data_IF_159486706791
#
_entry.id   IF_159486706791
#
_cell.length_a   1.000
_cell.length_b   1.000
_cell.length_c   1.000
_cell.angle_alpha   90.00
_cell.angle_beta   90.00
_cell.angle_gamma   90.00
#
_symmetry.space_group_name_H-M   'P 1'
#
loop_
_entity.id
_entity.type
_entity.pdbx_description
1 polymer ?
#
# COMPACT_ATOMS: atom_id res chain seq x y z
N UNK A 1 48.21 37.22 -52.11
CA UNK A 1 48.48 38.33 -52.56
C UNK A 1 46.68 39.05 -52.81
N UNK A 2 46.79 40.45 -51.95
CA UNK A 2 45.64 41.20 -52.56
C UNK A 2 44.61 40.72 -52.89
N UNK A 3 43.18 41.57 -52.35
CA UNK A 3 43.08 43.13 -51.64
C UNK A 3 41.60 43.32 -51.59
N UNK A 4 40.77 43.38 -50.44
CA UNK A 4 40.47 44.85 -49.83
C UNK A 4 39.16 45.63 -50.63
N UNK A 5 38.38 45.72 -50.38
CA UNK A 5 37.19 46.97 -50.39
C UNK A 5 36.59 47.01 -49.08
N UNK A 6 35.65 47.48 -48.03
CA UNK A 6 35.87 49.26 -47.69
C UNK A 6 34.27 49.59 -46.97
N UNK A 7 34.31 50.05 -46.76
CA UNK A 7 33.41 51.12 -46.36
C UNK A 7 32.44 50.29 -44.74
N UNK A 8 32.14 51.03 -43.69
CA UNK A 8 31.63 52.25 -43.54
C UNK A 8 30.23 52.67 -42.84
N UNK A 9 29.95 53.16 -41.57
CA UNK A 9 29.13 53.43 -40.65
C UNK A 9 27.99 52.72 -40.49
N UNK A 10 27.02 52.74 -39.00
CA UNK A 10 27.22 53.69 -37.80
C UNK A 10 26.59 52.49 -37.11
N UNK A 11 26.76 52.44 -35.96
CA UNK A 11 26.54 54.00 -34.87
C UNK A 11 25.12 53.65 -34.10
N UNK A 12 24.54 53.01 -33.35
CA UNK A 12 24.00 52.84 -32.47
C UNK A 12 24.16 52.43 -31.23
N UNK A 13 25.05 53.09 -29.98
CA UNK A 13 24.82 52.65 -28.62
C UNK A 13 23.30 52.55 -27.80
N UNK A 14 22.85 51.73 -27.71
CA UNK A 14 21.34 51.27 -27.05
C UNK A 14 21.80 50.94 -25.51
N UNK A 15 21.58 51.89 -24.64
CA UNK A 15 21.39 51.95 -22.84
C UNK A 15 20.37 51.01 -22.71
N UNK A 16 20.99 50.17 -22.64
CA UNK A 16 19.98 48.67 -21.70
C UNK A 16 20.01 49.53 -19.94
N UNK A 17 18.72 50.15 -20.15
CA UNK A 17 18.65 50.32 -18.51
C UNK A 17 18.77 48.94 -17.42
N UNK A 18 19.03 48.51 -16.79
CA UNK A 18 19.15 47.76 -15.70
C UNK A 18 17.79 48.24 -14.74
N UNK A 19 16.35 47.11 -14.92
CA UNK A 19 15.94 47.39 -14.06
C UNK A 19 16.17 46.34 -13.03
N UNK A 20 16.28 47.00 -11.90
CA UNK A 20 15.85 45.74 -10.68
C UNK A 20 14.77 44.91 -10.30
N UNK A 21 15.16 43.64 -10.55
CA UNK A 21 13.79 42.91 -9.91
C UNK A 21 13.40 43.28 -8.62
N UNK A 22 12.20 43.71 -7.98
CA UNK A 22 12.06 43.45 -7.00
C UNK A 22 12.24 42.57 -6.46
N UNK A 23 12.73 42.13 -5.02
CA UNK A 23 13.32 41.10 -4.74
C UNK A 23 12.01 40.53 -3.73
N UNK A 24 11.74 39.27 -4.08
CA UNK A 24 10.58 38.41 -3.50
C UNK A 24 10.51 38.17 -2.45
N UNK A 25 9.55 38.49 -1.38
CA UNK A 25 10.03 38.29 0.25
C UNK A 25 9.62 36.71 0.47
N UNK A 26 10.77 36.21 0.95
CA UNK A 26 9.90 34.80 1.58
C UNK A 26 9.56 34.04 0.42
N UNK A 27 10.98 32.67 0.12
CA UNK A 27 10.94 31.58 0.53
C UNK A 27 10.26 31.03 1.53
N UNK A 28 8.36 30.84 1.39
CA UNK A 28 8.37 30.20 2.99
C UNK A 28 8.73 28.49 2.33
N UNK A 29 9.89 28.39 3.31
CA UNK A 29 10.16 26.72 3.09
C UNK A 29 8.86 26.08 3.95
N UNK A 30 8.17 25.88 3.34
CA UNK A 30 6.91 25.01 4.06
C UNK A 30 7.76 23.78 4.15
N UNK A 31 8.16 23.75 5.11
CA UNK A 31 8.27 22.04 5.83
C UNK A 31 7.75 21.41 5.81
N UNK A 32 7.85 19.82 5.45
CA UNK A 32 6.78 19.16 5.61
C UNK A 32 6.34 18.75 6.56
N UNK A 33 5.16 19.40 6.75
CA UNK A 33 4.63 18.71 8.16
C UNK A 33 4.90 17.68 8.56
N UNK A 34 5.57 17.36 9.67
CA UNK A 34 6.10 16.00 10.12
C UNK A 34 4.85 15.16 10.90
N UNK A 35 4.86 13.67 10.50
CA UNK A 35 4.14 13.03 10.77
C UNK A 35 4.01 12.90 12.04
N UNK A 36 2.73 13.80 12.80
CA UNK A 36 2.56 14.26 13.99
C UNK A 36 1.46 12.98 14.89
N UNK A 37 1.91 12.67 16.22
CA UNK A 37 1.47 11.43 16.73
C UNK A 37 0.51 12.12 17.95
N UNK A 38 0.04 13.52 18.03
CA UNK A 38 -0.58 14.44 18.89
C UNK A 38 -1.88 14.06 19.22
N UNK A 39 -2.51 14.02 17.80
CA UNK A 39 -3.53 13.66 17.62
C UNK A 39 -3.79 12.41 17.01
N UNK A 40 -3.99 11.13 17.73
CA UNK A 40 -3.70 9.69 16.55
C UNK A 40 -5.53 9.80 15.72
N UNK A 41 -5.33 8.59 14.86
CA UNK A 41 -6.92 9.08 13.59
C UNK A 41 -7.67 7.56 14.76
N UNK A 42 -8.81 7.84 14.44
CA UNK A 42 -9.83 6.95 15.76
C UNK A 42 -8.95 5.86 15.63
N UNK A 43 -8.64 4.66 16.50
CA UNK A 43 -9.06 3.25 16.68
C UNK A 43 -6.80 2.98 16.21
N UNK A 44 -6.44 4.08 16.12
CA UNK A 44 -5.19 3.92 16.47
C UNK A 44 -4.72 4.41 17.83
N UNK A 45 -3.98 3.89 18.33
CA UNK A 45 -3.12 4.04 19.70
C UNK A 45 -1.81 4.80 19.64
N UNK A 46 -1.43 5.88 20.40
CA UNK A 46 -0.56 6.39 20.48
C UNK A 46 0.68 5.71 20.15
N UNK A 47 0.89 4.63 21.06
CA UNK A 47 2.05 4.00 20.61
C UNK A 47 2.24 3.24 19.43
N UNK A 48 1.24 2.79 18.31
CA UNK A 48 0.86 2.17 17.04
C UNK A 48 1.75 3.82 16.67
N UNK A 49 0.97 4.65 16.86
CA UNK A 49 1.41 5.87 15.39
C UNK A 49 2.82 6.07 15.86
N UNK A 50 3.43 6.38 17.53
CA UNK A 50 4.58 6.33 17.37
C UNK A 50 5.56 5.73 16.47
N UNK A 51 5.31 4.07 16.41
CA UNK A 51 6.20 3.39 15.78
C UNK A 51 5.77 3.46 14.72
N UNK A 52 4.77 3.75 14.11
CA UNK A 52 4.53 4.30 12.44
C UNK A 52 5.28 4.98 11.94
N UNK A 53 5.49 6.41 12.98
CA UNK A 53 6.59 7.38 12.50
C UNK A 53 7.75 7.18 13.01
N UNK A 54 8.02 6.47 13.96
CA UNK A 54 9.78 6.06 13.35
C UNK A 54 10.46 5.18 12.60
N UNK A 55 9.61 3.87 12.21
CA UNK A 55 9.64 3.03 10.78
C UNK A 55 9.66 4.39 9.79
N UNK A 56 9.06 5.71 9.55
CA UNK A 56 9.83 6.69 8.56
C UNK A 56 8.44 6.25 7.49
N UNK A 57 7.15 5.79 7.99
CA UNK A 57 5.48 6.32 7.11
C UNK A 57 5.53 7.36 7.12
N UNK A 58 4.93 7.89 5.98
CA UNK A 58 4.55 9.02 5.50
C UNK A 58 3.33 9.79 6.39
N UNK A 59 2.50 8.60 7.18
CA UNK A 59 1.67 8.98 7.59
C UNK A 59 0.56 7.84 8.49
N UNK A 60 -0.71 8.41 9.01
CA UNK A 60 -1.44 7.51 9.60
C UNK A 60 -2.87 7.14 8.10
N UNK A 61 -3.59 6.62 8.59
CA UNK A 61 -4.70 5.91 7.67
C UNK A 61 -5.69 7.69 7.91
N UNK A 62 -6.73 7.73 7.16
CA UNK A 62 -7.78 8.91 7.03
C UNK A 62 -8.60 8.32 8.17
N UNK A 63 -8.54 6.78 8.13
CA UNK A 63 -9.73 5.72 8.96
C UNK A 63 -11.14 6.26 9.18
N UNK A 64 -11.52 6.25 8.01
CA UNK A 64 -13.13 7.03 7.44
C UNK A 64 -14.15 6.14 7.95
N UNK A 65 -15.06 6.48 8.48
CA UNK A 65 -16.28 5.82 8.89
C UNK A 65 -17.73 5.54 8.17
N UNK A 66 -17.89 6.54 7.27
CA UNK A 66 -18.14 6.13 6.11
C UNK A 66 -17.84 6.15 4.91
N UNK A 67 -18.71 5.65 4.27
CA UNK A 67 -19.04 5.01 2.92
C UNK A 67 -18.17 6.52 2.22
N UNK A 68 -16.64 6.20 1.32
CA UNK A 68 -16.08 6.77 0.53
C UNK A 68 -15.66 6.19 -1.16
N UNK A 69 -16.22 5.78 -1.15
CA UNK A 69 -16.38 4.91 -2.61
C UNK A 69 -14.76 4.14 -2.99
N UNK A 70 -13.69 3.74 -1.35
CA UNK A 70 -12.75 3.18 -1.70
C UNK A 70 -13.11 1.91 -0.34
N UNK A 71 -12.29 2.44 0.95
CA UNK A 71 -12.32 1.62 2.24
C UNK A 71 -12.54 3.08 3.50
N UNK A 72 -13.21 2.16 4.29
CA UNK A 72 -13.36 2.65 5.45
C UNK A 72 -14.02 1.54 6.41
N UNK A 73 -13.99 2.10 7.57
CA UNK A 73 -14.24 1.47 9.03
C UNK A 73 -15.64 1.03 9.05
N UNK A 74 -15.93 -0.09 9.53
CA UNK A 74 -17.51 -0.61 9.78
C UNK A 74 -17.93 -1.39 8.43
N UNK A 75 -18.88 -1.68 8.68
CA UNK A 75 -19.88 -3.06 7.63
C UNK A 75 -21.12 -2.74 6.74
N UNK A 76 -21.00 -1.18 6.47
CA UNK A 76 -21.97 -0.95 5.56
C UNK A 76 -21.60 -1.45 4.22
N UNK A 77 -20.29 -1.38 4.11
CA UNK A 77 -19.74 -2.18 2.37
C UNK A 77 -20.35 -3.10 1.94
N UNK A 78 -20.44 -3.18 0.44
CA UNK A 78 -20.51 -4.73 0.25
C UNK A 78 -19.44 -5.80 0.43
N UNK A 79 -18.59 -4.98 0.58
CA UNK A 79 -17.10 -6.58 0.77
C UNK A 79 -17.02 -6.21 2.36
N UNK A 80 -16.98 -7.21 3.38
CA UNK A 80 -17.09 -7.01 4.54
C UNK A 80 -15.36 -7.77 4.98
N UNK A 81 -13.94 -6.97 4.72
CA UNK A 81 -12.75 -7.47 6.18
C UNK A 81 -12.73 -7.28 6.93
N UNK A 82 -13.01 -9.09 7.57
CA UNK A 82 -12.97 -9.00 9.45
C UNK A 82 -11.81 -9.50 9.98
N UNK A 83 -10.68 -8.56 10.37
CA UNK A 83 -9.28 -8.88 10.80
C UNK A 83 -9.55 -8.91 11.95
N UNK A 84 -9.30 -10.37 12.40
CA UNK A 84 -8.85 -10.74 13.76
C UNK A 84 -7.52 -10.84 14.04
N UNK A 85 -6.80 -10.14 15.19
CA UNK A 85 -5.78 -10.48 16.05
C UNK A 85 -5.53 -11.45 16.72
N UNK A 86 -4.88 -13.10 16.23
CA UNK A 86 -5.10 -14.26 17.09
C UNK A 86 -3.67 -14.22 17.29
N UNK A 87 -2.74 -13.34 17.37
CA UNK A 87 -1.42 -13.15 18.63
C UNK A 87 -1.45 -13.06 19.80
N UNK A 88 -0.53 -13.18 20.12
CA UNK A 88 -0.59 -12.89 21.62
C UNK A 88 0.20 -11.19 21.94
N UNK A 89 0.41 -10.16 20.88
CA UNK A 89 0.80 -9.38 21.02
C UNK A 89 0.13 -8.49 19.68
N UNK A 90 0.21 -7.49 20.18
CA UNK A 90 -0.86 -6.09 19.76
C UNK A 90 -0.48 -6.30 17.70
N UNK A 91 -1.52 -6.03 17.17
CA UNK A 91 -1.37 -5.63 15.69
C UNK A 91 -1.54 -4.83 15.02
N UNK A 92 -0.89 -3.39 14.52
CA UNK A 92 -1.19 -2.61 13.56
C UNK A 92 -1.95 -2.99 12.57
N UNK A 93 -3.26 -3.05 12.36
CA UNK A 93 -3.44 -3.38 10.74
C UNK A 93 -3.56 -1.69 9.40
N UNK A 94 -2.44 -2.11 8.66
CA UNK A 94 -2.32 -0.99 7.78
C UNK A 94 -2.71 -1.21 6.40
N UNK A 95 -3.85 -0.13 5.76
CA UNK A 95 -4.53 -0.98 4.22
C UNK A 95 -4.59 0.06 3.57
N UNK A 96 -3.88 -0.43 2.72
CA UNK A 96 -3.73 0.54 1.28
C UNK A 96 -4.55 0.16 -0.23
N UNK A 97 -5.01 1.16 -0.93
CA UNK A 97 -5.50 0.93 -2.03
C UNK A 97 -4.59 1.61 -3.21
N UNK A 98 -4.77 0.76 -4.40
CA UNK A 98 -4.01 0.82 -5.98
C UNK A 98 -4.67 1.73 -6.71
N UNK A 99 -4.94 2.91 -6.78
CA UNK A 99 -5.37 3.66 -7.62
C UNK A 99 -4.70 3.86 -9.07
N UNK A 100 -5.13 3.51 -10.02
CA UNK A 100 -5.06 3.07 -11.60
C UNK A 100 -3.90 4.24 -11.70
N UNK A 101 -2.93 3.57 -12.18
CA UNK A 101 -1.42 4.26 -12.25
C UNK A 101 -0.68 4.92 -11.15
N UNK A 102 -1.14 4.01 -9.63
CA UNK A 102 -0.40 4.38 -9.05
C UNK A 102 0.50 3.18 -8.38
N UNK A 103 2.31 3.31 -9.40
CA UNK A 103 2.81 2.17 -8.67
C UNK A 103 3.47 1.98 -7.33
N UNK A 104 3.30 3.19 -6.66
CA UNK A 104 3.95 3.47 -5.81
C UNK A 104 3.16 3.41 -4.05
N UNK A 105 1.97 2.81 -4.59
CA UNK A 105 0.53 2.57 -3.35
C UNK A 105 1.33 2.22 -2.25
N UNK A 106 2.04 1.15 -2.24
CA UNK A 106 2.45 0.00 -1.28
C UNK A 106 3.21 0.52 -0.54
N UNK A 107 4.35 1.82 -0.70
CA UNK A 107 5.30 2.21 -0.44
C UNK A 107 4.78 3.36 1.34
N UNK A 108 5.16 2.87 1.76
CA UNK A 108 4.08 3.39 2.98
C UNK A 108 4.98 4.49 3.81
N UNK A 109 6.55 4.58 2.96
CA UNK A 109 7.13 5.85 3.25
C UNK A 109 6.92 6.96 2.12
N UNK A 110 6.22 6.64 1.37
CA UNK A 110 5.54 7.78 0.06
C UNK A 110 4.67 8.54 0.40
N UNK A 111 3.28 6.81 0.49
CA UNK A 111 1.61 6.84 0.08
C UNK A 111 1.12 6.79 2.03
N UNK A 112 0.19 7.37 2.38
CA UNK A 112 -0.36 7.31 3.56
C UNK A 112 -1.71 5.86 3.16
N UNK A 113 -1.50 5.41 4.08
CA UNK A 113 -2.75 4.36 4.43
C UNK A 113 -3.70 4.48 4.31
N UNK A 114 -5.09 4.02 3.78
CA UNK A 114 -6.48 4.40 4.14
C UNK A 114 -6.85 4.03 5.85
N UNK A 115 -6.28 2.90 6.06
CA UNK A 115 -6.69 2.46 7.12
C UNK A 115 -5.20 1.95 8.02
N UNK A 116 -4.90 2.90 9.35
CA UNK A 116 -4.21 2.61 10.31
C UNK A 116 -4.75 2.19 11.62
N UNK A 117 -4.97 0.90 11.62
CA UNK A 117 -5.62 0.34 13.30
C UNK A 117 -5.16 -0.25 13.93
N UNK A 118 -5.35 -0.07 15.18
CA UNK A 118 -4.87 -0.84 16.45
C UNK A 118 -6.01 -2.11 16.73
N UNK A 119 -5.40 -3.18 16.60
CA UNK A 119 -5.99 -4.65 16.96
C UNK A 119 -5.40 -5.14 18.23
N UNK A 120 -6.20 -5.21 19.51
CA UNK A 120 -5.29 -5.52 20.69
C UNK A 120 -5.20 -7.55 20.41
N UNK A 121 -5.09 -8.12 21.31
CA UNK A 121 -4.41 -9.61 20.97
C UNK A 121 -6.17 -10.29 21.27
N UNK A 122 -6.66 -11.17 20.76
CA UNK A 122 -7.86 -11.77 20.51
C UNK A 122 -9.00 -10.52 19.85
N UNK A 123 -8.86 -9.28 19.96
CA UNK A 123 -9.82 -8.81 19.13
C UNK A 123 -10.08 -8.55 17.74
N UNK A 124 -10.90 -7.95 16.92
CA UNK A 124 -10.95 -7.43 15.67
C UNK A 124 -12.15 -6.34 14.79
N UNK A 125 -11.52 -6.11 14.15
CA UNK A 125 -11.83 -5.29 13.52
C UNK A 125 -12.62 -5.08 11.71
N UNK A 126 -14.01 -4.71 11.67
CA UNK A 126 -14.47 -5.30 10.28
C UNK A 126 -14.35 -3.54 9.76
N UNK A 127 -13.47 -4.11 8.44
CA UNK A 127 -12.82 -2.88 7.05
C UNK A 127 -14.56 -2.95 6.28
N UNK A 128 -15.23 -2.19 5.70
CA UNK A 128 -15.67 -2.14 4.46
C UNK A 128 -14.82 -1.92 3.21
N UNK A 129 -15.17 -2.24 2.43
CA UNK A 129 -14.61 -2.48 0.24
C UNK A 129 -15.28 -1.82 0.12
N UNK A 130 -15.80 -0.83 -0.89
CA UNK A 130 -16.46 -0.76 -2.14
C UNK A 130 -15.87 -1.67 -3.08
N UNK A 131 -16.95 -2.01 -4.01
CA UNK A 131 -16.31 -2.95 -5.47
C UNK A 131 -15.35 -1.89 -6.44
N UNK A 132 -14.69 -2.54 -7.35
CA UNK A 132 -14.17 -1.46 -8.21
C UNK A 132 -12.60 -1.06 -7.49
N UNK A 133 -12.46 -1.75 -5.95
CA UNK A 133 -11.17 -1.55 -5.31
C UNK A 133 -9.79 -2.68 -5.15
N UNK A 134 -8.86 -1.79 -6.31
CA UNK A 134 -7.74 -3.27 -5.47
C UNK A 134 -6.85 -2.48 -4.38
N UNK A 135 -6.45 -3.34 -3.88
CA UNK A 135 -5.07 -2.84 -2.61
C UNK A 135 -4.36 -4.04 -1.84
N UNK A 136 -3.97 -3.80 -0.98
CA UNK A 136 -3.33 -4.74 0.06
C UNK A 136 -3.53 -4.03 1.73
N UNK A 137 -3.00 -5.25 2.41
CA UNK A 137 -2.98 -4.99 3.67
C UNK A 137 -1.60 -5.50 4.28
N UNK A 138 -0.85 -5.35 5.93
CA UNK A 138 0.10 -5.79 6.23
C UNK A 138 -0.08 -5.23 7.59
N UNK A 139 0.37 -6.18 8.43
CA UNK A 139 0.64 -6.06 9.77
C UNK A 139 1.50 -5.36 10.49
N UNK A 140 1.72 -4.47 11.55
CA UNK A 140 2.70 -4.07 12.22
C UNK A 140 2.57 -4.69 13.10
N UNK A 141 3.82 -5.24 13.81
CA UNK A 141 3.88 -6.33 15.17
C UNK A 141 4.45 -5.55 15.98
N UNK A 142 3.43 -5.48 17.18
CA UNK A 142 4.24 -5.37 18.43
C UNK A 142 5.40 -4.50 18.50
N UNK A 143 4.92 -3.37 17.41
CA UNK A 143 5.72 -2.21 17.33
C UNK A 143 7.65 -2.46 17.13
N UNK A 144 7.68 -3.98 16.48
CA UNK A 144 8.65 -4.24 15.73
C UNK A 144 9.36 -4.09 14.62
N UNK A 145 7.65 -4.15 13.55
CA UNK A 145 7.77 -4.73 12.15
C UNK A 145 8.44 -3.29 11.60
N UNK A 146 9.28 -3.39 10.90
CA UNK A 146 10.34 -2.04 9.75
C UNK A 146 9.06 -2.12 8.55
N UNK A 147 10.27 -0.97 8.02
CA UNK A 147 9.66 -0.91 6.31
C UNK A 147 10.78 -1.40 6.04
N UNK A 148 10.87 -2.18 4.12
CA UNK A 148 11.66 -2.79 3.94
C UNK A 148 12.67 -1.31 3.35
N UNK A 149 13.85 -1.53 2.62
CA UNK A 149 14.66 -0.89 2.02
C UNK A 149 14.13 -0.11 1.08
N UNK A 150 12.51 -0.32 0.57
CA UNK A 150 12.21 0.44 -0.63
C UNK A 150 10.96 0.95 0.02
N UNK A 151 10.34 0.87 1.75
CA UNK A 151 9.63 1.58 2.22
C UNK A 151 8.45 1.34 2.25
N UNK A 152 8.12 -0.26 1.66
CA UNK A 152 7.13 -1.00 1.98
C UNK A 152 6.47 -1.84 3.44
N UNK A 153 5.87 -1.97 3.88
CA UNK A 153 5.95 -2.88 5.08
C UNK A 153 6.81 -4.12 4.88
N UNK A 154 7.52 -4.24 5.65
CA UNK A 154 8.37 -5.58 5.69
C UNK A 154 7.86 -6.49 6.48
N UNK A 155 6.77 -7.54 5.92
CA UNK A 155 6.33 -8.37 6.53
C UNK A 155 5.44 -9.19 5.48
N UNK A 156 4.78 -9.79 5.92
CA UNK A 156 3.54 -10.77 5.13
C UNK A 156 2.37 -9.90 4.60
N UNK A 157 2.13 -10.00 3.32
CA UNK A 157 0.77 -8.97 2.68
C UNK A 157 -0.30 -9.84 2.43
N UNK A 158 -1.58 -9.36 3.09
CA UNK A 158 -2.65 -9.74 2.13
C UNK A 158 -2.86 -8.47 1.10
N UNK A 159 -3.06 -9.64 -0.19
CA UNK A 159 -3.65 -8.73 -1.41
C UNK A 159 -4.87 -8.58 -1.83
N UNK A 160 -5.86 -7.91 -2.51
CA UNK A 160 -7.66 -8.06 -2.72
C UNK A 160 -7.20 -7.04 -3.99
N UNK A 161 -8.32 -7.73 -4.45
CA UNK A 161 -9.67 -6.81 -5.52
C UNK A 161 -11.27 -7.06 -5.39
N UNK A 162 -11.71 -6.29 -5.45
CA UNK A 162 -12.63 -6.48 -5.09
C UNK A 162 -14.10 -6.36 -6.71
N UNK A 163 -15.25 -6.59 -6.52
CA UNK A 163 -16.11 -6.38 -7.61
C UNK A 163 -16.49 -7.31 -8.34
N UNK A 164 -16.85 -7.89 -9.66
CA UNK A 164 -17.05 -9.07 -10.35
C UNK A 164 -15.92 -10.28 -10.66
N UNK A 165 -14.80 -9.87 -10.14
CA UNK A 165 -13.99 -11.13 -9.81
C UNK A 165 -12.98 -10.88 -8.68
N UNK A 166 -13.59 -10.55 -7.49
CA UNK A 166 -13.09 -10.56 -6.33
C UNK A 166 -12.19 -11.51 -5.72
N UNK A 167 -11.04 -11.45 -5.76
CA UNK A 167 -9.55 -11.90 -5.43
C UNK A 167 -9.27 -11.24 -4.27
N UNK A 168 -8.67 -13.11 -3.55
CA UNK A 168 -8.05 -12.45 -1.96
C UNK A 168 -6.78 -12.97 -2.56
N UNK A 169 -5.40 -13.23 -1.38
CA UNK A 169 -4.15 -13.84 -1.66
C UNK A 169 -3.49 -13.27 -0.51
N UNK A 170 -2.55 -14.31 0.28
CA UNK A 170 -1.71 -13.72 1.19
C UNK A 170 -0.29 -13.77 0.34
N UNK A 171 0.46 -12.83 0.46
CA UNK A 171 1.52 -12.29 -0.24
C UNK A 171 3.16 -12.68 0.31
N UNK A 172 4.25 -13.47 0.25
CA UNK A 172 5.27 -13.53 1.00
C UNK A 172 5.86 -12.84 0.43
N UNK A 173 5.62 -11.84 -0.98
CA UNK A 173 6.94 -11.38 -1.70
C UNK A 173 8.13 -10.31 -0.79
N UNK A 174 7.47 -9.72 -0.16
CA UNK A 174 7.93 -8.85 0.33
C UNK A 174 8.82 -8.94 1.67
N UNK A 175 8.06 -10.09 2.27
CA UNK A 175 9.17 -10.63 3.10
C UNK A 175 9.04 -12.45 3.51
N UNK A 176 9.79 -13.08 2.40
CA UNK A 176 9.55 -14.49 3.12
C UNK A 176 9.22 -15.08 4.15
N UNK A 177 10.32 -13.80 5.32
CA UNK A 177 10.04 -14.96 6.41
C UNK A 177 8.96 -14.10 7.43
N UNK A 178 7.80 -12.96 7.12
CA UNK A 178 7.04 -12.61 7.80
C UNK A 178 6.20 -13.17 8.31
N UNK A 179 5.63 -12.77 9.45
CA UNK A 179 4.36 -13.31 10.13
C UNK A 179 3.25 -14.00 9.69
N UNK A 180 2.34 -15.06 10.08
CA UNK A 180 1.75 -16.00 9.84
C UNK A 180 0.08 -15.19 9.68
N UNK A 181 -0.42 -15.30 8.33
CA UNK A 181 -1.87 -14.72 8.40
C UNK A 181 -2.05 -15.95 7.37
N UNK A 182 -3.49 -16.00 7.93
CA UNK A 182 -4.55 -16.48 7.16
C UNK A 182 -5.84 -16.09 6.59
N UNK A 183 -6.56 -15.96 5.73
CA UNK A 183 -7.53 -15.65 4.50
C UNK A 183 -8.53 -16.36 4.31
N UNK A 184 -9.19 -16.33 4.90
CA UNK A 184 -10.93 -16.94 4.10
C UNK A 184 -11.65 -16.15 3.51
N UNK A 185 -12.01 -17.20 2.36
CA UNK A 185 -13.56 -16.93 1.77
C UNK A 185 -14.47 -17.37 1.44
N UNK A 186 -15.41 -17.81 1.87
CA UNK A 186 -16.44 -19.44 1.65
C UNK A 186 -15.25 -20.21 2.17
N UNK A 187 -15.10 -21.18 1.37
CA UNK A 187 -14.63 -22.64 1.37
C UNK A 187 -12.80 -22.56 1.07
N UNK A 188 -12.42 -21.50 0.34
CA UNK A 188 -11.25 -20.80 -0.28
C UNK A 188 -10.29 -20.50 0.88
N UNK A 189 -9.05 -20.98 1.77
CA UNK A 189 -7.83 -20.16 2.39
C UNK A 189 -6.98 -20.25 1.21
N UNK A 190 -6.21 -18.82 1.82
CA UNK A 190 -5.32 -18.56 1.53
C UNK A 190 -4.33 -18.72 3.09
N UNK A 191 -2.98 -19.00 2.74
CA UNK A 191 -2.00 -18.82 4.05
C UNK A 191 -1.08 -19.04 3.46
N UNK A 192 0.16 -19.03 4.60
CA UNK A 192 1.41 -19.50 4.12
C UNK A 192 2.21 -19.84 3.14
N UNK A 193 1.29 -21.29 2.80
CA UNK A 193 1.65 -22.57 2.48
C UNK A 193 0.46 -22.55 1.19
N UNK A 194 -0.36 -21.99 1.57
CA UNK A 194 -1.84 -22.08 0.38
C UNK A 194 -2.48 -21.31 -0.51
N UNK A 195 -2.47 -21.17 -1.85
CA UNK A 195 -2.74 -19.87 -2.36
C UNK A 195 -1.91 -18.80 -2.35
N UNK A 196 -0.42 -18.79 -2.21
CA UNK A 196 0.02 -17.78 -1.80
C UNK A 196 1.13 -17.48 -2.80
N UNK A 197 1.76 -15.78 -2.85
CA UNK A 197 2.56 -15.59 -3.65
C UNK A 197 4.03 -15.39 -2.43
N UNK A 198 5.01 -15.90 -3.47
CA UNK A 198 6.38 -16.38 -2.93
C UNK A 198 7.72 -16.34 -4.15
N UNK A 199 8.56 -15.55 -3.50
CA UNK A 199 10.13 -15.71 -4.28
C UNK A 199 10.48 -16.77 -4.73
N UNK A 200 10.86 -17.19 -6.17
CA UNK A 200 11.67 -18.23 -6.77
C UNK A 200 12.92 -18.67 -6.03
N UNK A 201 13.26 -16.75 -5.49
CA UNK A 201 14.93 -17.35 -4.59
C UNK A 201 14.51 -16.05 -4.40
N UNK A 202 15.68 -15.88 -2.67
CA UNK A 202 16.48 -14.60 -1.82
C UNK A 202 14.30 -14.67 -0.94
N UNK A 203 14.77 -13.56 -0.12
CA UNK A 203 14.06 -13.44 0.90
C UNK A 203 12.66 -11.85 0.58
N UNK A 204 13.19 -11.09 -0.86
CA UNK A 204 12.36 -10.22 -1.35
C UNK A 204 11.83 -10.34 -2.83
N UNK A 205 11.49 -10.26 -3.36
CA UNK A 205 10.95 -10.29 -4.60
C UNK A 205 9.86 -9.24 -4.94
N UNK A 206 9.92 -9.33 -6.09
CA UNK A 206 8.48 -8.06 -7.30
C UNK A 206 8.66 -7.64 -8.69
N UNK A 207 10.04 -8.34 -8.91
CA UNK A 207 10.25 -8.02 -10.64
C UNK A 207 9.48 -9.24 -11.16
N UNK A 208 9.03 -8.96 -12.43
CA UNK A 208 8.78 -9.97 -13.32
C UNK A 208 9.35 -11.19 -13.80
N UNK A 209 9.00 -12.00 -13.34
CA UNK A 209 9.18 -13.40 -13.49
C UNK A 209 10.34 -13.99 -12.57
N UNK A 210 10.18 -13.11 -10.94
CA UNK A 210 11.07 -13.35 -9.77
C UNK A 210 9.63 -14.34 -8.85
N UNK A 211 8.55 -14.22 -8.80
CA UNK A 211 7.81 -15.11 -8.47
C UNK A 211 6.21 -15.41 -9.15
N UNK A 212 6.70 -16.78 -7.64
CA UNK A 212 5.12 -18.07 -7.76
C UNK A 212 4.00 -17.90 -7.01
N UNK A 213 3.07 -17.85 -7.57
CA UNK A 213 1.43 -18.52 -7.06
C UNK A 213 1.62 -19.90 -6.71
N UNK A 214 1.82 -20.07 -5.61
CA UNK A 214 2.13 -21.63 -5.37
C UNK A 214 0.94 -21.95 -4.49
N UNK A 215 0.56 -23.46 -4.95
CA UNK A 215 -0.85 -24.31 -4.05
C UNK A 215 -2.08 -23.15 -4.39
N UNK A 216 -2.64 -22.73 -5.76
CA UNK A 216 -3.63 -22.25 -5.85
C UNK A 216 -4.15 -22.58 -7.34
N UNK A 217 -3.87 -23.44 -7.61
CA UNK A 217 -4.76 -24.23 -9.11
C UNK A 217 -5.59 -24.62 -8.90
N UNK A 218 -6.41 -23.83 -9.86
CA UNK A 218 -7.88 -24.33 -10.35
C UNK A 218 -8.45 -25.53 -9.55
N UNK A 219 -9.30 -26.04 -8.65
CA UNK A 219 -9.76 -26.85 -8.41
C UNK A 219 -8.65 -28.31 -6.79
N UNK A 220 -7.28 -27.26 -6.54
CA UNK A 220 -6.56 -27.19 -5.36
C UNK A 220 -7.58 -27.18 -3.92
N UNK A 221 -8.64 -26.23 -4.60
CA UNK A 221 -9.74 -26.08 -3.27
C UNK A 221 -10.64 -24.81 -4.01
N UNK A 222 -12.13 -25.38 -3.57
CA UNK A 222 -13.27 -24.26 -3.92
C UNK A 222 -13.19 -22.80 -3.85
N UNK A 223 -13.35 -22.51 -4.89
CA UNK A 223 -12.77 -20.55 -5.13
C UNK A 223 -11.09 -20.28 -5.15
N UNK A 224 -10.30 -21.24 -5.49
CA UNK A 224 -9.40 -20.97 -5.55
C UNK A 224 -8.83 -21.05 -7.28
N UNK A 225 -8.11 -19.72 -8.03
CA UNK A 225 -8.20 -19.30 -9.33
C UNK A 225 -6.07 -19.22 -9.36
N UNK A 226 -6.44 -19.63 -10.72
CA UNK A 226 -4.77 -19.65 -11.02
C UNK A 226 -5.04 -19.23 -12.65
N UNK A 227 -3.94 -17.72 -12.86
CA UNK A 227 -3.87 -17.53 -14.47
C UNK A 227 -2.70 -16.89 -14.36
N UNK A 228 -2.44 -16.16 -15.73
CA UNK A 228 -1.42 -15.43 -15.93
C UNK A 228 -1.93 -14.43 -16.39
N UNK A 229 -1.42 -13.02 -15.89
CA UNK A 229 -1.62 -11.63 -16.46
C UNK A 229 -0.69 -11.14 -16.52
N UNK A 230 -0.48 -10.65 -18.01
CA UNK A 230 1.08 -10.12 -18.21
C UNK A 230 1.93 -11.14 -18.41
N UNK A 231 1.68 -12.35 -18.30
CA UNK A 231 2.86 -13.24 -18.67
C UNK A 231 3.30 -13.68 -17.22
N UNK A 232 2.99 -13.11 -16.08
CA UNK A 232 3.17 -13.22 -14.71
C UNK A 232 1.96 -13.81 -13.93
N UNK A 233 2.35 -14.89 -13.09
CA UNK A 233 1.42 -15.50 -12.24
C UNK A 233 0.50 -14.51 -11.46
N UNK A 234 -1.00 -14.92 -11.40
CA UNK A 234 -2.37 -14.30 -11.14
C UNK A 234 -3.06 -15.11 -10.48
N UNK A 235 -3.93 -15.28 -9.33
CA UNK A 235 -5.26 -15.94 -8.56
C UNK A 235 -5.21 -15.63 -7.58
N UNK A 236 -5.67 -16.87 -6.48
CA UNK A 236 -5.84 -16.44 -5.70
C UNK A 236 -7.18 -17.01 -5.03
N UNK A 237 -8.23 -16.60 -3.98
CA UNK A 237 -8.98 -17.12 -3.36
C UNK A 237 -10.26 -16.54 -3.72
N UNK A 238 -11.27 -16.50 -4.50
CA UNK A 238 -12.65 -15.47 -4.52
C UNK A 238 -13.49 -16.49 -3.70
N UNK A 239 -14.99 -16.08 -4.08
CA UNK A 239 -16.11 -16.20 -3.60
C UNK A 239 -16.73 -14.94 -2.70
N UNK A 240 -16.64 -13.60 -3.24
CA UNK A 240 -16.95 -12.33 -2.76
C UNK A 240 -17.48 -11.40 -3.38
N UNK A 241 -17.44 -12.42 -4.70
CA UNK A 241 -17.92 -11.56 -6.44
C UNK A 241 -19.03 -10.47 -5.59
N UNK A 242 -19.08 -8.89 -5.97
CA UNK A 242 -19.91 -7.50 -6.04
C UNK A 242 -20.10 -7.36 -4.38
N UNK A 243 -19.68 -8.69 -3.45
CA UNK A 243 -19.92 -8.27 -2.15
C UNK A 243 -19.93 -9.81 -1.49
N UNK A 244 -19.75 -9.54 -0.14
CA UNK A 244 -19.22 -10.99 0.58
C UNK A 244 -18.42 -10.87 2.13
N UNK A 245 -17.82 -11.87 2.80
CA UNK A 245 -16.88 -12.26 3.54
C UNK A 245 -15.49 -12.20 3.72
N UNK A 246 -14.94 -11.54 3.79
CA UNK A 246 -13.26 -12.03 3.75
C UNK A 246 -12.95 -11.87 5.35
N UNK A 247 -12.51 -13.38 6.08
CA UNK A 247 -11.97 -13.37 6.87
C UNK A 247 -10.32 -12.91 7.45
N UNK A 248 -9.46 -12.52 7.94
CA UNK A 248 -8.55 -12.63 8.01
C UNK A 248 -7.46 -12.62 9.41
N UNK A 249 -7.01 -12.84 9.69
CA UNK A 249 -6.66 -14.04 11.09
C UNK A 249 -4.81 -13.46 10.68
N UNK A 250 -4.33 -12.95 11.78
CA UNK A 250 -3.19 -12.20 12.45
C UNK A 250 -2.36 -13.66 13.34
N UNK A 251 -1.17 -13.73 13.24
CA UNK A 251 -0.89 -14.91 14.07
C UNK A 251 0.24 -14.71 14.28
#
# INVERSE_FOLDING_TARGET
MLFSASSIIAGMSLLSLALAAPAVPGEVTLEKRGFSCASPVTGLTAADCKHMSAIGMAGMGTNAKAANGAVWIGTQGPNKFVFKNSASAPVTVIIWTQAAGDYQSSFMNARKPQVSYSIGAGQSVTISMANGVSGGWAGLYNQKTTLSQYGQVFNTWGEFTTGAYATVDVSREVNMGGNAMTIQVGSCTSSMSKCVFTCKSGNTCGEAGTYSLINCAAGSQTGATYGLAAGQPSGGCQGFNNGGKVSVTFS
#
